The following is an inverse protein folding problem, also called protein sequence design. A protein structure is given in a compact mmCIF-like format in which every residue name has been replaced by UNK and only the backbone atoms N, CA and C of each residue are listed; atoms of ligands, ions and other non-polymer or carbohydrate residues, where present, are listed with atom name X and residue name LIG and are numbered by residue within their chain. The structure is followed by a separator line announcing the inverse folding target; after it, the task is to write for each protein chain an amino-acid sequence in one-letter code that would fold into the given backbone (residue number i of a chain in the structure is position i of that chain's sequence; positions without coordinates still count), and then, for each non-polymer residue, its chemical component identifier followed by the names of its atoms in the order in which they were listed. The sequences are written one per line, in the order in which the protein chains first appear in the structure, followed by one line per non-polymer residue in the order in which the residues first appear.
data_IF_459711304824
#
_entry.id   IF_459711304824
#
_cell.length_a   1.000
_cell.length_b   1.000
_cell.length_c   1.000
_cell.angle_alpha   90.00
_cell.angle_beta   90.00
_cell.angle_gamma   90.00
#
_symmetry.space_group_name_H-M   'P 1'
#
loop_
_entity.id
_entity.type
_entity.pdbx_description
1 polymer ?
#
# COMPACT_ATOMS: atom_id res chain seq x y z
N UNK A 1 -11.58 -13.16 21.75
CA UNK A 1 -11.16 -14.37 21.01
C UNK A 1 -10.68 -13.54 19.38
N UNK A 2 -9.16 -13.12 19.59
CA UNK A 2 -8.70 -12.65 18.31
C UNK A 2 -8.55 -13.17 17.40
N UNK A 3 -8.90 -12.82 15.80
CA UNK A 3 -8.83 -13.77 14.72
C UNK A 3 -8.13 -13.03 14.08
N UNK A 4 -6.69 -12.68 14.71
CA UNK A 4 -5.48 -11.44 14.30
C UNK A 4 -4.50 -12.42 14.32
N UNK A 5 -4.26 -14.46 14.69
CA UNK A 5 -2.99 -14.72 14.28
C UNK A 5 -2.54 -15.43 13.14
N UNK A 6 -3.29 -15.33 12.09
CA UNK A 6 -2.87 -15.98 10.75
C UNK A 6 -1.93 -14.71 10.25
N UNK A 7 -0.74 -15.41 9.70
CA UNK A 7 0.25 -14.78 9.15
C UNK A 7 -0.01 -14.37 8.04
N UNK A 8 0.57 -12.86 8.75
CA UNK A 8 0.36 -11.92 7.76
C UNK A 8 1.36 -11.90 6.61
N UNK A 9 0.80 -12.23 4.84
CA UNK A 9 1.60 -12.29 4.05
C UNK A 9 2.77 -11.04 3.83
N UNK A 10 2.51 -9.55 4.58
CA UNK A 10 2.27 -8.46 4.72
C UNK A 10 4.27 -8.56 5.29
N UNK A 11 3.88 -8.71 6.39
CA UNK A 11 4.84 -9.26 7.12
C UNK A 11 6.33 -10.36 6.98
N UNK A 12 5.82 -10.85 5.84
CA UNK A 12 7.19 -11.82 5.05
C UNK A 12 7.55 -10.54 4.21
N UNK A 13 7.12 -10.23 3.57
CA UNK A 13 7.50 -9.33 2.35
C UNK A 13 8.70 -7.92 2.80
N UNK A 14 7.88 -7.63 3.89
CA UNK A 14 8.72 -6.83 5.20
C UNK A 14 9.88 -7.13 5.28
N UNK A 15 9.80 -8.60 5.81
CA UNK A 15 11.26 -9.30 6.21
C UNK A 15 12.35 -9.39 4.89
N UNK A 16 11.81 -9.83 3.97
CA UNK A 16 12.69 -9.70 2.49
C UNK A 16 12.97 -8.45 2.24
N UNK A 17 12.53 -7.31 2.71
CA UNK A 17 12.80 -6.22 2.15
C UNK A 17 13.95 -5.57 2.87
N UNK A 18 13.78 -5.73 4.27
CA UNK A 18 14.96 -5.26 5.62
C UNK A 18 16.14 -6.09 5.78
N UNK A 19 16.35 -7.70 4.81
CA UNK A 19 16.96 -8.22 5.04
C UNK A 19 17.33 -8.54 3.14
N UNK A 20 17.61 -7.65 2.67
CA UNK A 20 18.23 -7.27 1.50
C UNK A 20 17.94 -8.48 0.19
N UNK A 21 16.56 -9.07 0.77
CA UNK A 21 16.63 -10.46 -0.10
C UNK A 21 15.99 -10.05 -1.36
N UNK A 22 16.59 -9.31 -1.97
CA UNK A 22 15.82 -8.65 -3.16
C UNK A 22 15.35 -9.47 -4.29
N UNK A 23 15.89 -10.59 -4.82
CA UNK A 23 15.87 -11.57 -5.78
C UNK A 23 14.67 -12.45 -5.60
N UNK A 24 14.62 -12.52 -4.55
CA UNK A 24 13.09 -13.66 -3.61
C UNK A 24 12.06 -12.45 -3.98
N UNK A 25 12.51 -11.35 -3.08
CA UNK A 25 11.26 -10.48 -3.07
C UNK A 25 10.24 -10.33 -4.11
N UNK A 26 11.54 -10.00 -5.28
CA UNK A 26 10.92 -9.51 -6.63
C UNK A 26 10.29 -11.10 -7.31
N UNK A 27 10.98 -12.16 -7.03
CA UNK A 27 10.07 -13.55 -7.25
C UNK A 27 8.91 -13.67 -7.39
N UNK A 28 8.63 -13.05 -5.75
CA UNK A 28 7.18 -13.24 -4.85
C UNK A 28 6.48 -12.68 -5.37
N UNK A 29 6.92 -10.78 -5.59
CA UNK A 29 5.45 -10.08 -6.38
C UNK A 29 5.57 -10.23 -7.65
N UNK A 30 6.63 -10.78 -8.61
CA UNK A 30 6.30 -11.11 -10.16
C UNK A 30 5.02 -12.45 -10.03
N UNK A 31 5.36 -13.42 -8.71
CA UNK A 31 4.29 -14.51 -8.58
C UNK A 31 2.85 -14.12 -8.18
N UNK A 32 2.96 -13.14 -7.34
CA UNK A 32 1.43 -12.79 -6.58
C UNK A 32 0.77 -11.82 -8.07
N UNK A 33 1.09 -11.32 -8.87
CA UNK A 33 0.66 -10.57 -9.90
C UNK A 33 0.46 -11.28 -11.25
N UNK A 34 1.10 -11.85 -11.66
CA UNK A 34 1.62 -12.76 -12.96
C UNK A 34 0.07 -13.70 -12.99
N UNK A 35 -0.93 -14.02 -12.31
CA UNK A 35 -1.90 -15.05 -11.82
C UNK A 35 -3.23 -13.94 -11.98
N UNK A 36 -3.99 -14.15 -13.43
CA UNK A 36 -5.15 -13.05 -13.47
C UNK A 36 -6.90 -14.06 -12.90
N UNK A 37 -6.22 -15.30 -12.89
CA UNK A 37 -7.63 -16.28 -12.28
C UNK A 37 -8.10 -16.02 -10.93
N UNK A 38 -9.64 -15.52 -10.81
CA UNK A 38 -10.16 -14.91 -9.47
C UNK A 38 -9.81 -15.70 -8.42
N UNK A 39 -8.95 -16.56 -7.84
CA UNK A 39 -8.29 -16.73 -7.29
C UNK A 39 -6.88 -16.21 -6.61
N UNK A 40 -5.94 -16.04 -7.50
CA UNK A 40 -5.08 -14.97 -7.53
C UNK A 40 -5.48 -13.57 -7.54
N UNK A 41 -6.02 -13.28 -7.86
CA UNK A 41 -7.76 -11.75 -7.39
C UNK A 41 -7.25 -11.97 -6.26
N UNK A 42 -7.95 -12.57 -5.24
CA UNK A 42 -8.72 -12.78 -4.20
C UNK A 42 -7.21 -12.66 -3.27
N UNK A 43 -6.60 -13.79 -4.04
CA UNK A 43 -4.97 -13.24 -2.88
C UNK A 43 -4.30 -11.77 -2.75
N UNK A 44 -3.83 -11.66 -4.14
CA UNK A 44 -3.71 -10.08 -4.27
C UNK A 44 -4.42 -9.53 -3.59
N UNK A 45 -5.92 -8.73 -3.65
CA UNK A 45 -6.38 -8.21 -3.06
C UNK A 45 -6.41 -8.56 -1.23
N UNK A 46 -6.30 -9.68 -1.11
CA UNK A 46 -6.24 -9.83 0.74
C UNK A 46 -4.50 -8.97 0.81
N UNK A 47 -3.65 -9.69 0.32
CA UNK A 47 -2.02 -9.58 0.46
C UNK A 47 -2.57 -7.44 -0.11
N UNK A 48 -3.03 -7.06 -0.82
CA UNK A 48 -2.41 -5.41 -0.47
C UNK A 48 -3.68 -4.48 0.58
N UNK A 49 -4.60 -5.69 0.76
CA UNK A 49 -5.21 -4.75 1.85
C UNK A 49 -4.30 -5.14 3.18
N UNK A 50 -3.47 -5.92 3.27
CA UNK A 50 -2.28 -6.16 4.58
C UNK A 50 -1.91 -4.99 4.01
N UNK A 51 -0.76 -4.39 3.39
CA UNK A 51 0.11 -3.84 3.01
C UNK A 51 -0.77 -2.35 3.07
N UNK A 52 -1.83 -2.35 2.87
CA UNK A 52 -2.10 -0.84 2.89
C UNK A 52 -2.59 -0.51 4.91
N UNK A 53 -3.01 -1.54 5.02
CA UNK A 53 -2.79 -1.32 7.40
C UNK A 53 -2.01 -1.18 7.74
N UNK A 54 -0.92 -1.92 7.02
CA UNK A 54 0.52 -1.85 7.78
C UNK A 54 1.07 -0.48 7.65
N UNK A 55 0.97 0.55 6.10
CA UNK A 55 1.26 1.46 5.73
C UNK A 55 0.60 2.67 6.27
N UNK A 56 -0.56 2.41 6.54
CA UNK A 56 -1.34 2.98 7.48
C UNK A 56 -1.33 3.60 9.09
N UNK A 57 -0.97 2.21 9.32
CA UNK A 57 -0.64 2.25 11.02
C UNK A 57 0.92 2.52 10.90
N UNK A 58 1.58 2.27 10.86
CA UNK A 58 3.45 3.24 10.04
C UNK A 58 2.97 4.53 9.97
N UNK A 59 2.10 5.12 9.31
CA UNK A 59 1.75 6.98 8.83
C UNK A 59 0.92 7.25 9.85
N UNK A 60 0.03 6.76 11.00
CA UNK A 60 -0.69 7.16 11.86
C UNK A 60 0.36 7.17 13.26
N UNK A 61 1.26 6.19 13.26
CA UNK A 61 2.29 6.00 14.68
C UNK A 61 3.54 7.74 14.09
N UNK A 62 3.84 7.59 12.87
CA UNK A 62 4.86 8.52 12.55
C UNK A 62 4.24 10.05 12.50
N UNK A 63 3.03 10.64 12.24
CA UNK A 63 2.28 11.79 12.00
C UNK A 63 1.15 12.35 13.36
N UNK A 64 1.35 10.84 13.94
CA UNK A 64 -0.42 11.15 14.89
C UNK A 64 -1.35 10.85 14.43
N UNK A 65 -2.57 10.54 14.99
CA UNK A 65 -4.13 10.49 14.59
C UNK A 65 -4.49 11.38 14.79
N UNK A 66 -5.12 12.36 13.22
CA UNK A 66 -5.85 13.43 13.15
C UNK A 66 -7.17 13.51 13.97
N UNK A 67 -7.31 14.74 14.55
CA UNK A 67 -8.41 15.17 14.95
C UNK A 67 -9.46 15.28 14.13
N UNK A 68 -10.79 14.99 14.33
CA UNK A 68 -12.40 15.24 13.75
C UNK A 68 -12.15 16.05 12.68
N UNK A 69 -11.52 17.13 12.96
CA UNK A 69 -12.10 18.29 11.45
C UNK A 69 -10.39 18.45 11.24
N UNK A 70 -9.54 17.50 10.95
CA UNK A 70 -8.51 17.79 10.07
C UNK A 70 -8.23 16.61 9.26
N UNK A 71 -7.58 16.68 8.45
CA UNK A 71 -7.89 15.58 7.04
C UNK A 71 -6.18 15.20 6.56
N UNK A 72 -5.74 14.12 6.63
CA UNK A 72 -4.64 13.83 6.39
C UNK A 72 -4.37 13.95 4.38
N UNK A 73 -3.13 14.54 4.60
CA UNK A 73 -2.52 15.16 3.46
C UNK A 73 -1.42 14.37 2.82
N UNK A 74 -1.49 13.91 1.61
CA UNK A 74 0.40 13.33 0.91
C UNK A 74 0.45 13.89 -0.32
N UNK A 75 1.94 14.57 -0.17
CA UNK A 75 2.48 14.71 -1.30
C UNK A 75 2.96 13.66 -1.33
N UNK A 76 3.38 13.66 -2.84
CA UNK A 76 3.79 12.32 -3.86
C UNK A 76 4.48 13.28 -4.29
N UNK A 77 6.11 12.26 -4.82
CA UNK A 77 7.32 12.90 -5.24
C UNK A 77 7.93 11.76 -5.91
N UNK A 78 8.28 12.14 -6.72
CA UNK A 78 9.36 11.18 -7.95
C UNK A 78 10.71 10.91 -7.49
N UNK A 79 11.14 10.00 -8.38
CA UNK A 79 13.02 9.83 -8.07
C UNK A 79 13.79 10.88 -8.32
N UNK A 80 13.26 11.92 -8.37
CA UNK A 80 13.92 13.26 -8.53
C UNK A 80 13.85 13.87 -7.62
N UNK A 81 12.78 13.46 -6.76
CA UNK A 81 12.06 14.42 -6.41
C UNK A 81 11.21 15.68 -6.59
N UNK A 82 11.01 15.50 -7.55
CA UNK A 82 9.67 16.50 -8.25
C UNK A 82 8.32 16.42 -7.57
N UNK A 83 7.38 17.57 -7.55
CA UNK A 83 6.27 16.87 -6.95
C UNK A 83 5.00 15.63 -8.46
N UNK A 84 4.71 15.25 -7.96
CA UNK A 84 3.51 14.74 -8.62
C UNK A 84 2.53 14.20 -8.43
N UNK A 85 1.41 15.15 -9.50
CA UNK A 85 -0.01 14.71 -9.06
C UNK A 85 -0.57 13.32 -8.98
N UNK A 86 -1.66 13.08 -8.12
CA UNK A 86 -2.29 11.78 -7.45
C UNK A 86 -2.70 11.02 -8.58
N UNK A 87 -3.61 12.02 -9.75
CA UNK A 87 -4.09 11.52 -11.17
C UNK A 87 -2.96 11.18 -12.20
N UNK A 88 -1.74 11.51 -12.09
CA UNK A 88 -0.16 11.24 -12.90
C UNK A 88 0.33 9.88 -12.19
N UNK A 89 -0.06 9.20 -11.10
CA UNK A 89 0.10 7.80 -10.98
C UNK A 89 -0.50 6.79 -11.27
N UNK A 90 -0.03 5.40 -11.41
CA UNK A 90 -0.34 4.18 -12.29
C UNK A 90 -1.66 4.24 -11.49
N UNK A 91 -2.60 3.37 -12.19
CA UNK A 91 -4.17 3.39 -11.63
C UNK A 91 -3.94 2.31 -10.42
N UNK A 92 -3.14 1.45 -10.47
CA UNK A 92 -3.00 0.69 -8.97
C UNK A 92 -2.42 1.28 -7.92
N UNK A 93 -1.02 2.10 -8.21
CA UNK A 93 -0.61 2.76 -6.98
C UNK A 93 -1.25 4.02 -6.55
N UNK A 94 -1.91 4.77 -7.78
CA UNK A 94 -3.10 5.56 -7.19
C UNK A 94 -4.36 4.73 -6.24
N UNK A 95 -4.53 3.43 -6.57
CA UNK A 95 -5.42 2.94 -5.32
C UNK A 95 -5.07 2.85 -4.21
N UNK A 96 -4.20 1.86 -4.44
CA UNK A 96 -3.35 1.81 -2.78
C UNK A 96 -3.03 3.34 -2.12
N UNK A 97 -2.93 4.07 -2.99
CA UNK A 97 -2.52 5.58 -1.92
C UNK A 97 -4.02 6.11 -1.65
N UNK A 98 -5.07 5.82 -2.26
CA UNK A 98 -6.09 6.31 -1.81
C UNK A 98 -7.14 5.31 -0.85
N UNK A 99 -6.49 4.46 -0.97
CA UNK A 99 -6.86 3.05 0.11
C UNK A 99 -6.32 3.33 1.33
N UNK A 100 -4.93 3.82 1.61
CA UNK A 100 -4.69 4.35 2.61
C UNK A 100 -5.21 5.38 3.48
N UNK A 101 -5.22 6.36 2.65
CA UNK A 101 -5.94 7.64 3.08
C UNK A 101 -7.26 7.40 3.31
N UNK A 102 -8.23 6.70 2.76
CA UNK A 102 -9.49 6.26 3.33
C UNK A 102 -8.88 5.36 4.81
N UNK A 103 -8.68 4.40 4.74
CA UNK A 103 -8.23 3.54 6.08
C UNK A 103 -7.64 4.68 7.13
N UNK A 104 -6.86 5.71 7.40
CA UNK A 104 -6.32 7.23 7.82
C UNK A 104 -7.52 7.07 8.45
N UNK A 105 -7.86 7.95 7.54
CA UNK A 105 -9.66 8.65 7.51
C UNK A 105 -10.40 7.52 8.51
N UNK A 106 -10.53 6.53 8.65
CA UNK A 106 -11.64 6.09 9.16
C UNK A 106 -12.92 5.28 8.10
N UNK A 107 -12.39 5.76 6.51
CA UNK A 107 -13.70 5.39 5.89
C UNK A 107 -13.32 4.10 5.00
N UNK A 108 -13.70 2.97 6.12
CA UNK A 108 -13.44 1.46 5.49
C UNK A 108 -14.49 1.44 3.71
N UNK A 109 -15.10 1.69 3.83
CA UNK A 109 -15.87 1.44 2.78
C UNK A 109 -15.21 1.95 1.26
N UNK A 110 -14.91 3.67 1.48
CA UNK A 110 -13.86 3.55 0.45
C UNK A 110 -12.73 2.89 0.28
N UNK A 111 -12.32 2.89 1.35
CA UNK A 111 -10.85 2.05 1.17
C UNK A 111 -11.15 0.67 0.49
N UNK A 112 -12.34 0.03 0.85
CA UNK A 112 -12.48 -1.36 0.21
C UNK A 112 -12.83 -0.85 -1.25
N UNK A 113 -13.48 -0.06 -1.76
CA UNK A 113 -13.78 0.45 -3.24
C UNK A 113 -12.27 0.29 -4.19
N UNK A 114 -11.59 1.23 -3.57
CA UNK A 114 -10.61 1.25 -4.11
C UNK A 114 -9.40 0.09 -3.79
N UNK A 115 -8.91 -0.78 -2.87
CA UNK A 115 -8.89 -2.08 -3.12
C UNK A 115 -9.17 -3.09 -4.05
N UNK A 116 -10.82 -2.98 -4.60
CA UNK A 116 -10.93 -3.57 -5.68
C UNK A 116 -10.96 -3.03 -7.05
N UNK A 117 -10.21 -2.00 -7.08
CA UNK A 117 -9.58 -1.15 -8.45
C UNK A 117 -8.41 -1.76 -8.33
N UNK A 118 -7.47 -1.61 -7.79
CA UNK A 118 -6.47 -1.66 -7.41
C UNK A 118 -5.85 -3.72 -7.81
N UNK A 119 -6.72 -4.55 -7.21
CA UNK A 119 -6.85 -5.93 -7.84
C UNK A 119 -7.28 -6.01 -8.89
N UNK A 120 -8.41 -5.26 -9.65
CA UNK A 120 -8.92 -5.28 -10.78
C UNK A 120 -7.88 -4.62 -12.27
N UNK A 121 -7.01 -3.88 -11.60
CA UNK A 121 -6.07 -3.49 -12.26
C UNK A 121 -5.41 -4.47 -13.67
N UNK A 122 -5.72 -4.09 -14.89
CA UNK A 122 -5.29 -5.12 -16.10
C UNK A 122 -3.95 -5.76 -16.26
N UNK A 123 -2.83 -4.05 -15.75
CA UNK A 123 -1.42 -4.91 -16.11
C UNK A 123 -0.67 -4.80 -15.16
N UNK A 124 -0.19 -6.27 -15.00
CA UNK A 124 0.55 -6.77 -13.84
C UNK A 124 1.49 -5.94 -13.49
N UNK A 125 2.60 -5.33 -14.35
CA UNK A 125 3.07 -4.17 -13.90
C UNK A 125 3.10 -2.93 -13.09
N UNK A 126 1.71 -2.57 -13.29
CA UNK A 126 1.22 -1.76 -12.62
C UNK A 126 0.61 -2.15 -11.06
N UNK A 127 0.71 -3.57 -11.02
CA UNK A 127 -0.06 -4.03 -9.07
C UNK A 127 1.30 -4.34 -8.76
N UNK A 128 2.09 -4.42 -9.69
CA UNK A 128 4.15 -4.71 -9.00
C UNK A 128 4.28 -3.83 -8.49
N UNK A 129 4.05 -2.63 -9.30
CA UNK A 129 4.42 -0.85 -8.82
C UNK A 129 3.57 -0.56 -7.25
N UNK A 130 2.46 -0.77 -7.48
CA UNK A 130 1.48 -0.50 -6.45
C UNK A 130 1.74 -1.74 -4.97
N UNK A 131 2.07 -2.51 -5.14
CA UNK A 131 2.92 -3.41 -4.07
C UNK A 131 3.69 -3.21 -3.75
N UNK A 132 5.06 -2.65 -4.04
CA UNK A 132 6.20 -2.02 -4.11
C UNK A 132 5.85 -0.97 -2.89
N UNK A 133 5.48 -0.30 -3.79
CA UNK A 133 4.97 1.47 -2.97
C UNK A 133 4.57 1.61 -1.49
N UNK A 134 3.16 0.48 -1.51
CA UNK A 134 2.93 0.45 -0.23
C UNK A 134 4.04 -0.32 0.83
N UNK A 135 4.70 -1.39 0.05
CA UNK A 135 5.45 -2.22 1.01
C UNK A 135 6.91 -1.40 1.58
N UNK A 136 7.49 -0.14 0.82
CA UNK A 136 8.08 1.02 1.20
C UNK A 136 7.36 2.15 2.08
N UNK A 137 6.19 2.08 2.31
CA UNK A 137 5.11 3.34 2.94
C UNK A 137 5.38 2.36 4.25
N UNK A 138 5.12 0.82 4.17
CA UNK A 138 4.57 -0.41 5.34
C UNK A 138 6.27 -0.16 6.28
N UNK A 139 7.06 0.04 5.34
CA UNK A 139 8.37 0.00 6.25
C UNK A 139 9.28 1.21 6.60
N UNK A 140 7.78 2.68 6.92
CA UNK A 140 8.44 3.80 6.74
C UNK A 140 9.01 5.12 5.89
N UNK A 141 9.27 4.39 4.85
CA UNK A 141 10.28 5.06 3.45
C UNK A 141 9.51 6.35 2.89
N UNK A 142 8.86 7.32 3.79
CA UNK A 142 8.25 8.70 3.77
C UNK A 142 9.13 9.33 4.53
N UNK A 143 8.51 10.50 4.04
CA UNK A 143 9.24 11.81 4.42
C UNK A 143 7.86 12.33 4.97
N UNK A 144 7.93 13.04 6.64
CA UNK A 144 6.75 13.87 7.19
C UNK A 144 7.57 15.22 7.02
N UNK A 145 6.29 16.30 6.38
CA UNK A 145 6.86 18.00 6.57
C UNK A 145 6.06 18.20 8.09
N UNK A 146 6.61 18.87 8.63
CA UNK A 146 6.35 19.89 9.69
C UNK A 146 6.08 20.77 9.30
N UNK A 147 4.30 20.91 9.94
CA UNK A 147 3.71 22.26 9.50
C UNK A 147 4.32 23.40 10.57
N UNK A 148 5.12 24.47 9.82
CA UNK A 148 5.25 25.55 10.76
C UNK A 148 4.14 26.69 11.02
#
# INVERSE_FOLDING_TARGET
MHDDDAPRISGGLRYLLRHDLLDTLGDLICALVADEGERARAVFAAVFAELVDDAAAVLERTVGAAGPDEAYFAEIHDGNGDRVEVDELTPAVRAGVRAMLATLAGRGDDAAVQLGLAAGAPDPADRANAVVCLLFCADGQFSVASAD
#
